data_IF_665816790321
#
_entry.id   IF_665816790321
#
_cell.length_a   1.000
_cell.length_b   1.000
_cell.length_c   1.000
_cell.angle_alpha   90.00
_cell.angle_beta   90.00
_cell.angle_gamma   90.00
#
_symmetry.space_group_name_H-M   'P 1'
#
loop_
_entity.id
_entity.type
_entity.pdbx_description
1 polymer ?
#
# COMPACT_ATOMS: atom_id res chain seq x y z
N UNK A 1 1.99 -3.39 -25.87
CA UNK A 1 2.87 -2.59 -24.77
C UNK A 1 2.02 -2.21 -24.02
N UNK A 2 2.77 -2.49 -22.45
CA UNK A 2 2.30 -1.96 -21.50
C UNK A 2 1.92 -0.46 -21.23
N UNK A 3 0.37 -0.75 -21.11
CA UNK A 3 -0.34 0.96 -20.65
C UNK A 3 -0.42 1.49 -19.72
N UNK A 4 -0.36 2.57 -19.51
CA UNK A 4 -0.51 3.23 -18.04
C UNK A 4 -1.58 4.10 -17.55
N UNK A 5 -2.90 3.84 -16.86
CA UNK A 5 -3.58 4.33 -16.79
C UNK A 5 -3.72 5.36 -15.18
N UNK A 6 -3.88 6.37 -15.25
CA UNK A 6 -3.38 7.13 -14.54
C UNK A 6 -4.31 8.62 -14.81
N UNK A 7 -4.53 9.41 -13.27
CA UNK A 7 -6.22 9.99 -13.08
C UNK A 7 -4.92 11.25 -12.66
N UNK A 8 -5.72 12.73 -13.03
CA UNK A 8 -4.66 14.25 -12.62
C UNK A 8 -5.88 15.14 -12.59
N UNK A 9 -5.44 16.23 -12.00
CA UNK A 9 -6.30 17.20 -11.34
C UNK A 9 -6.24 18.28 -12.18
N UNK A 10 -7.44 18.78 -12.43
CA UNK A 10 -7.98 19.92 -13.34
C UNK A 10 -8.26 21.74 -12.76
N UNK A 11 -8.39 22.13 -13.22
CA UNK A 11 -9.39 22.94 -12.29
C UNK A 11 -10.66 22.91 -13.10
N UNK A 12 -11.34 21.81 -13.70
CA UNK A 12 -12.51 21.40 -14.26
C UNK A 12 -12.95 20.29 -12.77
N UNK A 13 -11.70 19.47 -12.41
CA UNK A 13 -12.08 18.19 -11.53
C UNK A 13 -11.04 17.41 -12.51
N UNK A 14 -11.29 16.06 -11.87
CA UNK A 14 -10.27 14.97 -12.23
C UNK A 14 -10.31 14.10 -13.33
N UNK A 15 -9.63 14.02 -14.06
CA UNK A 15 -9.46 13.83 -15.33
C UNK A 15 -8.47 12.55 -15.80
N UNK A 16 -9.09 11.48 -16.45
CA UNK A 16 -8.36 10.31 -16.62
C UNK A 16 -6.94 10.44 -18.37
N UNK A 17 -5.79 9.56 -17.56
CA UNK A 17 -5.43 9.67 -18.93
C UNK A 17 -4.49 8.74 -19.33
N UNK A 18 -3.80 8.45 -20.04
CA UNK A 18 -2.58 6.76 -20.34
C UNK A 18 -1.73 7.52 -21.04
N UNK A 19 -0.46 6.61 -20.50
CA UNK A 19 0.85 6.92 -21.22
C UNK A 19 1.30 5.57 -21.46
N UNK A 20 2.59 5.71 -22.34
CA UNK A 20 3.20 4.23 -22.85
C UNK A 20 4.44 4.48 -21.51
N UNK A 21 4.90 5.61 -21.12
CA UNK A 21 5.58 5.33 -19.47
C UNK A 21 5.34 6.33 -18.56
N UNK A 22 6.30 6.15 -16.98
CA UNK A 22 5.96 6.72 -15.84
C UNK A 22 6.86 8.45 -16.38
N UNK A 23 7.90 8.48 -16.92
CA UNK A 23 8.06 9.91 -17.62
C UNK A 23 6.90 10.70 -18.14
N UNK A 24 5.96 10.28 -18.80
CA UNK A 24 4.97 10.80 -19.30
C UNK A 24 3.96 11.65 -18.55
N UNK A 25 4.25 11.02 -17.09
CA UNK A 25 3.06 11.81 -15.83
C UNK A 25 4.03 12.96 -15.38
N UNK A 26 5.11 13.28 -15.84
CA UNK A 26 5.47 14.73 -15.55
C UNK A 26 4.99 15.65 -15.73
N UNK A 27 4.59 16.77 -14.73
CA UNK A 27 3.96 17.76 -14.55
C UNK A 27 2.80 17.98 -14.68
N UNK A 28 2.15 16.67 -14.37
CA UNK A 28 0.97 16.57 -13.99
C UNK A 28 0.26 16.33 -12.74
N UNK A 29 -0.71 16.95 -12.23
CA UNK A 29 -0.95 16.99 -10.50
C UNK A 29 -1.94 15.94 -10.30
N UNK A 30 -0.86 14.84 -9.96
CA UNK A 30 -1.76 13.53 -9.67
C UNK A 30 -2.60 12.90 -9.14
N UNK A 31 -3.52 12.51 -9.19
CA UNK A 31 -4.66 11.84 -8.04
C UNK A 31 -4.45 10.43 -8.01
N UNK A 32 -5.21 10.00 -6.53
CA UNK A 32 -5.37 8.58 -6.51
C UNK A 32 -5.91 7.81 -7.91
N UNK A 33 -5.04 6.83 -8.53
CA UNK A 33 -5.22 5.83 -10.04
C UNK A 33 -6.68 5.51 -9.56
N UNK A 34 -7.18 5.00 -9.16
CA UNK A 34 -8.58 4.27 -8.81
C UNK A 34 -9.01 4.51 -7.35
N UNK A 35 -10.47 5.07 -7.47
CA UNK A 35 -11.32 4.94 -6.01
C UNK A 35 -11.49 3.71 -5.77
N UNK A 36 -11.25 2.36 -4.43
CA UNK A 36 -11.19 1.60 -4.73
C UNK A 36 -12.34 1.20 -3.69
N UNK A 37 -13.62 0.20 -4.13
CA UNK A 37 -14.64 0.48 -3.06
C UNK A 37 -14.13 -0.86 -1.75
N UNK A 38 -13.16 -1.39 -2.14
CA UNK A 38 -12.23 -2.15 -0.81
C UNK A 38 -10.69 -1.78 -1.09
N UNK A 39 -10.00 -1.99 -0.18
CA UNK A 39 -8.80 -2.29 -0.43
C UNK A 39 -8.40 -3.62 1.09
N UNK A 40 -8.15 -4.57 -0.07
CA UNK A 40 -7.73 -5.81 0.90
C UNK A 40 -6.04 -5.85 0.75
N UNK A 41 -5.52 -6.44 1.88
CA UNK A 41 -4.07 -6.63 2.53
C UNK A 41 -3.97 -8.16 2.24
N UNK A 42 -2.66 -8.38 2.25
CA UNK A 42 -2.21 -9.96 2.43
C UNK A 42 -0.93 -9.79 3.34
N UNK A 43 -0.90 -10.66 4.09
CA UNK A 43 -0.04 -10.25 5.22
C UNK A 43 0.91 -11.52 4.94
N UNK A 44 2.05 -11.89 5.43
CA UNK A 44 3.81 -12.46 5.43
C UNK A 44 3.77 -13.28 3.73
N UNK A 45 3.53 -12.65 2.68
CA UNK A 45 3.39 -13.29 1.64
C UNK A 45 5.47 -12.77 1.08
N UNK A 46 5.77 -12.22 1.81
CA UNK A 46 7.51 -12.41 1.61
C UNK A 46 8.39 -13.40 3.03
N UNK A 47 9.61 -14.00 2.82
CA UNK A 47 10.73 -14.46 3.83
C UNK A 47 10.94 -13.03 4.59
N UNK A 48 11.37 -12.01 4.53
CA UNK A 48 11.63 -11.25 5.12
C UNK A 48 10.59 -10.61 5.90
N UNK A 49 9.00 -10.74 5.46
CA UNK A 49 8.61 -10.19 6.59
C UNK A 49 8.43 -11.06 7.30
N UNK A 50 7.80 -12.38 6.99
CA UNK A 50 7.59 -13.76 8.42
C UNK A 50 8.73 -13.32 8.98
N UNK A 51 9.99 -13.30 8.75
CA UNK A 51 11.44 -13.11 9.55
C UNK A 51 11.19 -11.65 10.62
N UNK A 52 10.55 -10.85 9.98
CA UNK A 52 10.31 -9.70 10.89
C UNK A 52 9.13 -9.69 12.20
N UNK A 53 7.94 -10.30 11.37
CA UNK A 53 6.93 -10.30 12.49
C UNK A 53 7.02 -11.51 13.33
N UNK A 54 8.10 -12.59 13.04
CA UNK A 54 8.30 -13.62 14.29
C UNK A 54 9.29 -12.96 15.35
N UNK A 55 10.08 -11.78 15.10
CA UNK A 55 11.25 -10.85 15.72
C UNK A 55 10.41 -10.00 16.91
N UNK A 56 9.32 -9.53 16.34
CA UNK A 56 8.13 -8.12 16.79
C UNK A 56 7.41 -9.02 17.33
N UNK A 57 7.02 -10.10 17.40
CA UNK A 57 5.69 -10.23 17.95
C UNK A 57 5.91 -11.33 19.18
N UNK A 58 4.86 -11.45 19.92
CA UNK A 58 4.86 -11.86 21.40
C UNK A 58 4.35 -13.90 21.08
N UNK A 59 3.74 -13.74 20.08
CA UNK A 59 3.28 -15.07 19.68
C UNK A 59 4.06 -15.37 18.31
N UNK A 60 5.25 -15.75 17.88
CA UNK A 60 6.39 -16.02 16.91
C UNK A 60 6.35 -17.20 16.14
N UNK A 61 5.53 -18.08 16.78
CA UNK A 61 5.12 -19.46 16.00
C UNK A 61 3.65 -19.54 14.95
N UNK A 62 2.83 -18.34 15.10
CA UNK A 62 1.80 -17.70 14.26
C UNK A 62 2.20 -17.34 12.76
N UNK A 63 3.58 -16.88 12.92
CA UNK A 63 4.21 -16.04 11.27
C UNK A 63 4.13 -16.85 10.46
N UNK A 64 5.24 -17.66 11.28
CA UNK A 64 5.78 -18.68 10.47
C UNK A 64 4.64 -20.00 9.84
N UNK A 65 3.87 -20.50 10.64
CA UNK A 65 2.60 -21.24 10.21
C UNK A 65 1.96 -20.68 9.15
N UNK A 66 1.52 -19.31 9.22
CA UNK A 66 0.41 -19.19 8.24
C UNK A 66 1.61 -18.36 6.79
N UNK A 67 3.12 -18.34 6.86
CA UNK A 67 3.99 -18.06 5.88
C UNK A 67 3.77 -19.38 4.81
N UNK A 68 3.90 -20.26 5.88
CA UNK A 68 3.80 -22.44 5.19
C UNK A 68 2.36 -22.50 4.86
N UNK A 69 1.09 -21.89 5.49
CA UNK A 69 -0.20 -22.32 5.24
C UNK A 69 -0.72 -22.53 4.35
N UNK A 70 -1.66 -23.27 3.61
CA UNK A 70 -1.91 -23.31 2.29
C UNK A 70 -3.08 -21.74 1.70
N UNK A 71 -3.47 -21.24 3.18
CA UNK A 71 -4.50 -20.41 3.34
C UNK A 71 -3.63 -19.14 3.14
N UNK A 72 -3.59 -18.08 2.75
CA UNK A 72 -3.20 -17.13 2.93
C UNK A 72 -4.02 -15.84 4.08
N UNK A 73 -3.11 -15.05 4.79
CA UNK A 73 -3.53 -14.22 5.72
C UNK A 73 -4.22 -13.19 4.29
N UNK A 74 -5.36 -13.37 4.65
CA UNK A 74 -5.91 -11.70 4.35
C UNK A 74 -6.68 -11.02 4.97
N UNK A 75 -6.99 -9.80 5.03
CA UNK A 75 -7.72 -8.45 5.82
C UNK A 75 -8.03 -7.14 4.97
N UNK A 76 -9.22 -6.87 5.61
CA UNK A 76 -9.27 -5.73 5.11
C UNK A 76 -8.51 -4.38 5.54
N UNK A 77 -8.22 -3.78 4.66
CA UNK A 77 -7.52 -2.32 4.78
C UNK A 77 -8.44 -1.04 4.86
N UNK A 78 -9.31 -0.98 3.65
CA UNK A 78 -10.07 0.20 4.03
C UNK A 78 -11.48 0.11 3.27
N UNK A 79 -12.51 0.95 3.37
CA UNK A 79 -13.90 0.71 2.55
C UNK A 79 -14.28 1.70 2.03
N UNK A 80 -15.13 1.66 1.03
CA UNK A 80 -15.15 3.10 0.03
C UNK A 80 -14.08 4.25 -0.04
N UNK A 81 -12.85 3.86 0.12
CA UNK A 81 -11.83 4.70 0.10
C UNK A 81 -11.61 5.86 1.06
N UNK A 82 -11.95 5.62 2.28
CA UNK A 82 -11.87 6.44 3.34
C UNK A 82 -10.69 7.03 3.70
N UNK A 83 -9.88 6.28 3.59
CA UNK A 83 -8.07 5.91 4.47
C UNK A 83 -7.47 5.78 3.50
N UNK A 84 -7.44 5.80 2.26
CA UNK A 84 -6.60 5.58 1.10
C UNK A 84 -6.89 6.82 0.57
N UNK A 85 -5.43 7.44 0.11
CA UNK A 85 -4.60 9.01 -0.34
C UNK A 85 -4.22 8.47 -1.62
N UNK A 86 -3.89 9.27 -2.36
CA UNK A 86 -3.33 9.43 -3.25
C UNK A 86 -1.99 10.11 -3.58
N UNK A 87 -1.14 10.32 -4.91
CA UNK A 87 0.01 11.21 -4.91
C UNK A 87 -0.19 12.26 -4.21
N UNK A 88 1.10 12.98 -3.37
CA UNK A 88 1.05 13.98 -2.76
C UNK A 88 -0.04 14.11 -1.71
N UNK A 89 -0.64 13.58 -1.33
CA UNK A 89 -1.82 13.88 -0.66
C UNK A 89 -1.19 12.72 0.99
N UNK A 90 -1.51 13.23 2.42
CA UNK A 90 -0.53 13.21 3.29
C UNK A 90 -1.01 11.54 3.88
N UNK A 91 0.13 10.73 4.35
CA UNK A 91 -0.32 9.42 5.66
C UNK A 91 0.02 9.76 6.55
N UNK A 92 -1.06 8.98 7.46
CA UNK A 92 -1.09 9.28 8.81
C UNK A 92 -0.23 8.28 9.21
N UNK A 93 0.12 8.94 10.81
CA UNK A 93 0.42 8.07 11.58
C UNK A 93 -0.30 7.74 12.89
N UNK A 94 -0.46 6.49 13.66
CA UNK A 94 -0.81 6.94 15.03
C UNK A 94 -0.41 7.79 16.45
N UNK A 95 -0.87 8.27 16.72
CA UNK A 95 -0.28 9.02 17.91
C UNK A 95 -0.30 8.25 19.24
N UNK A 96 -1.07 6.97 19.61
CA UNK A 96 -1.30 6.06 20.33
C UNK A 96 -0.08 4.57 19.91
N UNK A 97 0.96 5.50 18.87
CA UNK A 97 1.95 4.09 18.78
C UNK A 97 2.90 4.74 18.58
N UNK A 98 4.30 4.55 18.82
CA UNK A 98 5.12 4.56 19.24
C UNK A 98 6.19 4.04 18.30
N UNK A 99 5.81 2.87 17.63
CA UNK A 99 6.26 2.51 16.26
C UNK A 99 4.94 2.62 15.07
N UNK A 100 5.56 3.30 14.37
CA UNK A 100 4.87 3.43 13.17
C UNK A 100 5.64 2.99 12.13
N UNK A 101 5.35 1.59 10.54
CA UNK A 101 6.31 2.04 9.82
C UNK A 101 5.58 1.88 7.88
N UNK A 102 6.28 2.08 6.74
CA UNK A 102 6.10 2.29 5.64
C UNK A 102 5.95 0.95 5.32
N UNK A 103 4.83 0.31 4.63
CA UNK A 103 5.15 -1.28 4.12
C UNK A 103 4.76 -0.90 2.42
N UNK A 104 5.92 -0.87 1.49
CA UNK A 104 6.11 -0.27 0.16
C UNK A 104 5.47 -1.84 -0.58
N UNK A 105 4.14 -1.99 -0.99
CA UNK A 105 3.98 -3.10 -1.93
C UNK A 105 3.64 -2.77 -3.83
N UNK A 106 3.50 -3.97 -4.25
CA UNK A 106 2.79 -3.80 -5.84
C UNK A 106 0.95 -4.70 -5.03
N UNK A 107 0.45 -3.49 -5.45
CA UNK A 107 -1.22 -3.57 -5.43
C UNK A 107 -1.76 -4.43 -6.64
N UNK A 108 -2.87 -4.49 -6.37
CA UNK A 108 -3.46 -5.50 -7.43
C UNK A 108 -4.70 -4.93 -7.79
N UNK A 109 -4.76 -4.16 -8.72
CA UNK A 109 -6.58 -3.46 -9.03
C UNK A 109 -7.20 -4.98 -9.66
N UNK A 110 -8.41 -5.05 -9.57
CA UNK A 110 -9.11 -5.82 -9.79
C UNK A 110 -10.46 -5.90 -10.37
N UNK A 111 -10.40 -6.35 -11.93
CA UNK A 111 -11.86 -6.62 -12.50
C UNK A 111 -12.85 -7.14 -11.80
N UNK A 112 -14.03 -7.66 -12.86
CA UNK A 112 -15.22 -8.56 -12.37
C UNK A 112 -14.60 -9.61 -11.74
N UNK A 113 -15.45 -10.35 -11.09
CA UNK A 113 -14.97 -11.55 -10.36
C UNK A 113 -13.43 -11.91 -10.32
N UNK A 114 -12.46 -10.82 -9.50
CA UNK A 114 -11.55 -11.12 -9.45
C UNK A 114 -10.67 -10.89 -10.47
N UNK A 115 -10.87 -11.21 -11.68
CA UNK A 115 -9.89 -10.78 -13.06
C UNK A 115 -8.75 -9.77 -12.59
N UNK A 116 -7.35 -10.05 -12.45
CA UNK A 116 -6.50 -9.38 -12.96
C UNK A 116 -6.63 -7.75 -13.44
N UNK A 117 -6.73 -6.46 -13.57
CA UNK A 117 -6.93 -5.54 -14.41
C UNK A 117 -6.00 -4.78 -14.33
N UNK A 118 -5.28 -4.48 -13.62
CA UNK A 118 -3.87 -3.76 -13.29
C UNK A 118 -3.01 -4.22 -12.46
N UNK A 119 -2.05 -3.25 -11.89
CA UNK A 119 -0.84 -2.96 -10.85
C UNK A 119 -0.86 -1.49 -10.82
N UNK A 120 -0.30 -1.30 -9.26
CA UNK A 120 -0.26 -0.18 -9.00
C UNK A 120 0.87 -0.11 -7.46
N UNK A 121 1.46 0.89 -7.44
CA UNK A 121 2.32 1.11 -6.01
C UNK A 121 1.26 0.95 -5.15
N UNK A 122 1.03 0.54 -3.67
CA UNK A 122 0.35 0.86 -2.57
C UNK A 122 1.51 0.90 -1.56
N UNK A 123 1.16 1.64 -0.56
CA UNK A 123 1.92 1.66 1.05
C UNK A 123 0.88 1.07 2.01
N UNK A 124 1.32 -0.07 2.56
CA UNK A 124 0.01 -0.63 3.99
C UNK A 124 1.00 -0.12 5.26
N UNK A 125 0.73 1.32 5.57
CA UNK A 125 1.61 1.76 6.74
C UNK A 125 0.53 1.25 8.07
N UNK A 126 1.46 0.65 9.09
CA UNK A 126 1.31 -0.54 10.10
C UNK A 126 1.48 0.15 11.42
N UNK A 127 1.02 0.41 12.58
CA UNK A 127 1.60 0.52 13.75
C UNK A 127 2.29 -0.98 14.18
N UNK A 128 3.61 -1.19 14.09
CA UNK A 128 4.01 -2.24 14.52
C UNK A 128 3.93 -2.75 15.94
N UNK A 129 3.63 -1.39 17.00
CA UNK A 129 3.65 -1.72 18.21
C UNK A 129 2.54 -2.56 18.48
N UNK A 130 1.40 -2.01 18.20
CA UNK A 130 -0.12 -2.61 17.92
C UNK A 130 -0.47 -3.94 17.48
N UNK A 131 0.47 -3.96 16.23
CA UNK A 131 0.26 -5.29 15.90
C UNK A 131 1.29 -6.49 16.40
N UNK A 132 2.33 -6.08 16.95
CA UNK A 132 3.33 -7.09 17.87
C UNK A 132 2.86 -7.33 19.08
N UNK A 133 2.04 -6.76 19.94
CA UNK A 133 1.44 -6.73 21.34
C UNK A 133 -0.08 -8.08 21.14
N UNK A 134 -0.70 -8.03 20.01
CA UNK A 134 -1.73 -9.21 19.75
C UNK A 134 -1.99 -9.10 18.51
N UNK A 135 -1.97 -10.18 17.85
CA UNK A 135 -2.55 -10.36 16.20
C UNK A 135 -4.02 -9.87 15.71
N UNK A 136 -4.53 -9.72 17.43
CA UNK A 136 -6.22 -9.67 16.94
C UNK A 136 -6.45 -8.30 16.98
N UNK A 137 -5.26 -7.90 17.07
CA UNK A 137 -5.45 -5.95 16.78
C UNK A 137 -4.86 -5.59 15.46
N UNK A 138 -4.50 -6.58 14.74
CA UNK A 138 -4.96 -6.17 13.20
C UNK A 138 -5.58 -5.00 12.88
N UNK A 139 -6.79 -4.95 12.88
CA UNK A 139 -7.67 -4.29 12.36
C UNK A 139 -7.14 -2.96 13.13
N UNK A 140 -6.81 -2.70 14.17
CA UNK A 140 -6.45 -1.63 14.83
C UNK A 140 -5.32 -1.01 14.23
N UNK A 141 -4.08 -1.85 14.42
CA UNK A 141 -2.72 -1.54 13.29
C UNK A 141 -2.89 -0.89 11.87
N UNK A 142 -3.87 -1.74 11.15
CA UNK A 142 -3.58 -1.51 9.85
C UNK A 142 -4.87 -0.17 9.42
N UNK A 143 -5.82 -0.15 10.31
CA UNK A 143 -7.23 0.87 9.72
C UNK A 143 -6.86 2.37 10.72
N UNK A 144 -6.79 2.89 9.93
CA UNK A 144 -6.56 4.75 10.34
C UNK A 144 -6.61 5.55 9.37
N UNK A 145 -6.98 6.62 9.83
CA UNK A 145 -7.06 7.92 8.65
C UNK A 145 -5.43 7.79 8.20
N UNK A 146 -5.41 7.77 6.70
CA UNK A 146 -4.35 7.75 6.10
C UNK A 146 -2.69 7.02 5.81
N UNK A 147 -3.94 5.33 6.42
CA UNK A 147 -3.34 4.39 6.58
C UNK A 147 -2.78 3.98 5.78
N UNK A 148 -3.36 4.00 4.38
CA UNK A 148 -3.12 3.69 2.74
C UNK A 148 -2.67 4.53 1.66
N UNK A 149 -1.60 4.07 0.72
CA UNK A 149 -1.41 4.93 -0.21
C UNK A 149 -1.64 3.94 -1.37
N UNK A 150 -2.24 4.75 -2.69
CA UNK A 150 -2.14 4.44 -4.18
C UNK A 150 -1.59 5.20 -4.76
N UNK A 151 -0.61 4.84 -6.26
CA UNK A 151 -0.65 5.49 -7.07
C UNK A 151 0.81 5.38 -7.89
N UNK A 152 1.35 5.65 -9.30
CA UNK A 152 0.79 6.79 -9.07
C UNK A 152 -0.09 6.94 -10.61
N UNK A 153 0.24 5.25 -11.19
CA UNK A 153 -0.74 4.68 -11.99
C UNK A 153 -1.27 3.78 -11.91
N UNK A 154 -2.17 3.29 -12.80
CA UNK A 154 -2.50 1.23 -12.83
C UNK A 154 -0.95 1.22 -13.93
N UNK A 155 -0.59 0.21 -14.37
CA UNK A 155 -0.10 -0.45 -15.21
C UNK A 155 -0.72 -1.84 -15.48
N UNK A 156 -1.10 -2.05 -16.90
CA UNK A 156 -1.74 -3.21 -17.36
C UNK A 156 -0.39 -3.68 -18.13
N UNK A 157 -0.36 -5.21 -17.26
CA UNK A 157 1.47 -5.51 -18.00
C UNK A 157 1.35 -6.14 -19.11
N UNK A 158 1.78 -6.24 -20.09
CA UNK A 158 2.23 -7.71 -21.07
C UNK A 158 2.22 -9.18 -20.43
N UNK A 159 2.94 -9.43 -19.37
CA UNK A 159 3.90 -10.43 -18.51
C UNK A 159 2.93 -10.10 -17.11
N UNK A 160 2.01 -10.91 -16.39
CA UNK A 160 1.77 -10.95 -14.67
C UNK A 160 2.81 -11.45 -14.01
N UNK A 161 3.53 -11.87 -14.67
CA UNK A 161 4.80 -13.03 -13.70
C UNK A 161 6.14 -12.31 -13.65
N UNK A 162 6.06 -10.95 -14.82
CA UNK A 162 7.46 -10.45 -14.86
C UNK A 162 7.74 -9.95 -13.67
N UNK A 163 8.93 -10.21 -12.76
CA UNK A 163 9.30 -9.44 -11.77
C UNK A 163 9.59 -7.83 -11.61
N UNK A 164 8.68 -7.36 -10.77
CA UNK A 164 9.20 -6.15 -10.83
C UNK A 164 9.95 -5.48 -9.11
N UNK A 165 10.62 -4.46 -9.55
CA UNK A 165 11.55 -4.16 -8.50
C UNK A 165 10.77 -2.74 -7.52
N UNK A 166 11.08 -2.98 -6.30
CA UNK A 166 10.46 -2.05 -5.68
C UNK A 166 11.45 -1.50 -4.85
N UNK A 167 11.57 -0.09 -5.02
CA UNK A 167 12.24 0.63 -3.99
C UNK A 167 11.55 1.27 -3.12
N UNK A 168 12.34 2.01 -2.15
CA UNK A 168 12.07 2.98 -0.75
C UNK A 168 12.81 3.43 -0.25
N UNK A 169 12.09 5.30 -0.24
CA UNK A 169 13.08 6.37 0.13
C UNK A 169 12.09 6.86 1.19
N UNK A 170 12.94 7.39 2.98
CA UNK A 170 12.11 8.15 3.79
C UNK A 170 13.15 8.95 3.80
N UNK A 171 12.84 10.29 4.00
CA UNK A 171 13.49 11.88 3.69
C UNK A 171 12.94 12.38 5.25
N UNK A 172 13.75 13.38 6.15
CA UNK A 172 13.24 14.18 6.50
C UNK A 172 12.71 15.36 5.91
N UNK A 173 11.53 16.44 7.10
CA UNK A 173 11.41 17.67 6.34
C UNK A 173 12.66 18.56 5.88
N UNK A 174 13.69 18.49 5.64
CA UNK A 174 14.61 18.92 5.51
C UNK A 174 15.32 18.28 3.83
N UNK A 175 14.79 17.24 3.39
CA UNK A 175 15.07 16.15 2.32
C UNK A 175 16.36 15.54 2.79
N UNK A 176 16.59 15.35 4.18
CA UNK A 176 17.86 14.43 4.31
C UNK A 176 17.47 12.90 4.80
N UNK A 177 18.04 12.23 3.94
CA UNK A 177 17.75 10.61 3.79
C UNK A 177 17.69 10.11 5.30
N UNK A 178 17.06 9.36 5.80
CA UNK A 178 16.94 8.41 6.91
C UNK A 178 16.65 6.89 6.75
N UNK A 179 15.82 6.53 5.38
CA UNK A 179 16.09 5.48 4.95
C UNK A 179 16.31 5.15 3.28
N UNK A 180 16.65 3.86 2.83
CA UNK A 180 16.37 3.48 1.60
C UNK A 180 16.93 2.15 1.49
N UNK A 181 16.25 1.61 0.74
CA UNK A 181 16.19 0.21 0.96
C UNK A 181 14.82 -0.56 -0.71
N UNK A 182 15.46 -1.65 -0.67
CA UNK A 182 14.53 -2.58 -1.86
C UNK A 182 14.59 -3.50 -1.74
N UNK A 183 13.73 -4.29 -2.62
CA UNK A 183 12.96 -5.70 -3.05
C UNK A 183 12.58 -5.73 -4.17
N UNK A 184 12.37 -7.09 -4.29
CA UNK A 184 11.47 -7.42 -5.58
C UNK A 184 10.35 -8.57 -5.51
N UNK A 185 9.47 -8.54 -5.94
CA UNK A 185 8.10 -9.15 -5.94
C UNK A 185 8.62 -10.68 -6.74
N UNK A 186 9.81 -11.32 -7.49
CA UNK A 186 10.72 -12.61 -7.49
C UNK A 186 10.68 -13.07 -5.94
N UNK A 187 10.71 -12.83 -4.99
CA UNK A 187 10.83 -12.84 -3.42
C UNK A 187 9.71 -13.49 -2.82
N UNK A 188 8.54 -13.08 -3.41
CA UNK A 188 6.90 -13.40 -3.13
C UNK A 188 7.29 -15.14 -2.98
N UNK A 189 6.41 -15.83 -2.10
CA UNK A 189 6.23 -16.91 -1.64
C UNK A 189 4.78 -17.78 -3.06
N UNK A 190 3.85 -16.51 -2.91
CA UNK A 190 2.52 -16.34 -3.99
C UNK A 190 2.62 -15.10 -4.81
N UNK A 191 1.88 -15.82 -5.93
CA UNK A 191 1.24 -15.36 -7.40
C UNK A 191 0.14 -14.30 -6.97
N UNK A 192 0.14 -13.40 -7.80
CA UNK A 192 -0.68 -12.18 -7.53
C UNK A 192 -2.12 -12.76 -7.53
N UNK A 193 -2.47 -14.09 -8.65
CA UNK A 193 -3.36 -14.57 -9.10
C UNK A 193 -4.00 -15.77 -7.99
N UNK A 194 -3.29 -16.51 -7.10
CA UNK A 194 -2.95 -17.33 -6.34
C UNK A 194 -3.66 -16.39 -4.89
N UNK A 195 -3.63 -15.17 -4.66
CA UNK A 195 -3.95 -14.41 -3.26
C UNK A 195 -5.31 -13.62 -4.22
N UNK A 196 -5.27 -13.58 -5.11
CA UNK A 196 -7.12 -12.66 -5.24
C UNK A 196 -7.79 -13.85 -5.80
N UNK A 197 -7.65 -15.12 -6.46
CA UNK A 197 -8.31 -16.51 -6.18
C UNK A 197 -8.82 -16.86 -4.46
N UNK A 198 -7.79 -16.88 -3.25
CA UNK A 198 -8.26 -16.63 -2.49
C UNK A 198 -9.15 -15.13 -2.07
N UNK A 199 -8.95 -14.51 -2.23
CA UNK A 199 -9.81 -13.04 -2.02
C UNK A 199 -11.03 -13.23 -1.96
N UNK A 200 -11.49 -13.72 -3.42
CA UNK A 200 -12.79 -13.79 -4.00
C UNK A 200 -13.49 -15.03 -3.96
N UNK A 201 -12.95 -16.07 -3.21
CA UNK A 201 -13.45 -17.44 -2.75
C UNK A 201 -14.65 -17.23 -1.73
N UNK A 202 -15.95 -17.07 -2.26
CA UNK A 202 -16.75 -17.12 -1.39
C UNK A 202 -17.42 -16.09 -1.19
N UNK A 203 -16.63 -15.05 -1.94
CA UNK A 203 -16.32 -13.08 -1.13
C UNK A 203 -16.90 -12.70 -2.42
N UNK A 204 -18.05 -11.56 -2.64
CA UNK A 204 -18.39 -10.86 -3.91
C UNK A 204 -17.31 -9.50 -3.47
N UNK A 205 -16.42 -9.91 -3.90
CA UNK A 205 -15.09 -8.54 -3.88
C UNK A 205 -15.62 -7.57 -5.14
N UNK A 206 -16.03 -6.42 -4.98
CA UNK A 206 -16.40 -5.59 -6.16
C UNK A 206 -15.17 -5.23 -7.22
N UNK A 207 -15.28 -5.10 -8.50
CA UNK A 207 -14.45 -4.38 -9.54
C UNK A 207 -14.02 -3.53 -8.92
N UNK A 208 -13.00 -2.77 -9.53
CA UNK A 208 -12.17 -2.00 -9.30
C UNK A 208 -11.69 -1.78 -7.63
N UNK A 209 -12.19 -2.90 -6.72
CA UNK A 209 -11.06 -3.28 -5.44
C UNK A 209 -9.83 -3.42 -6.20
N UNK A 210 -8.94 -2.99 -4.62
CA UNK A 210 -7.07 -3.26 -4.85
C UNK A 210 -6.99 -4.27 -4.01
N UNK A 211 -6.16 -4.91 -3.84
CA UNK A 211 -5.49 -6.09 -2.94
C UNK A 211 -4.00 -5.98 -3.07
N UNK A 212 -3.43 -5.15 -2.02
CA UNK A 212 -1.99 -5.04 -1.57
C UNK A 212 -2.03 -6.35 -1.25
N UNK A 213 -0.50 -6.87 -1.53
CA UNK A 213 0.31 -8.18 -2.06
C UNK A 213 1.35 -8.71 -1.10
N UNK A 214 1.62 -8.22 0.12
CA UNK A 214 2.75 -7.85 1.09
C UNK A 214 3.87 -7.16 0.49
N UNK A 215 4.74 -6.72 1.74
CA UNK A 215 5.67 -6.10 1.76
C UNK A 215 7.63 -7.22 1.72
N UNK A 216 8.09 -7.11 1.11
CA UNK A 216 9.52 -7.45 1.08
C UNK A 216 10.60 -6.87 1.75
N UNK A 217 9.91 -5.34 1.78
CA UNK A 217 11.45 -4.51 2.61
C UNK A 217 10.38 -3.57 3.66
N UNK A 218 11.33 -3.73 4.50
CA UNK A 218 10.93 -3.31 6.06
C UNK A 218 12.12 -2.61 7.02
N UNK A 219 11.61 -1.13 7.01
CA UNK A 219 12.87 -0.16 7.80
C UNK A 219 13.57 -1.07 9.61
N UNK A 220 14.74 -0.90 9.43
CA UNK A 220 15.43 -1.58 10.78
C UNK A 220 13.82 -0.89 12.24
N UNK A 221 13.99 -1.76 12.68
CA UNK A 221 13.52 -1.97 14.08
C UNK A 221 13.44 -0.78 15.04
N UNK A 222 14.46 0.29 15.07
CA UNK A 222 14.84 1.70 15.57
C UNK A 222 13.67 2.60 14.84
N UNK A 223 13.53 2.12 13.90
CA UNK A 223 13.14 3.32 12.57
C UNK A 223 11.60 3.17 13.41
N UNK A 224 11.10 4.89 13.08
CA UNK A 224 9.82 5.14 13.30
C UNK A 224 8.94 6.55 11.97
N UNK A 225 7.90 6.03 11.58
CA UNK A 225 7.44 7.25 10.65
C UNK A 225 7.03 8.37 11.38
N UNK A 226 7.51 9.43 11.65
CA UNK A 226 6.94 10.63 12.35
C UNK A 226 6.37 12.35 11.65
N UNK A 227 5.75 12.52 11.76
CA UNK A 227 5.52 13.89 10.86
C UNK A 227 6.69 14.91 10.66
N UNK A 228 5.90 15.10 9.17
CA UNK A 228 7.28 15.75 8.39
C UNK A 228 7.96 14.68 7.45
N UNK A 229 8.00 13.57 7.44
CA UNK A 229 8.58 12.76 7.21
C UNK A 229 8.23 12.47 5.33
N UNK A 230 8.95 12.17 4.61
CA UNK A 230 8.52 11.94 3.26
C UNK A 230 8.64 10.42 2.78
N UNK A 231 7.47 9.95 2.40
CA UNK A 231 7.88 8.55 1.71
C UNK A 231 8.14 8.48 0.69
N UNK A 232 8.71 7.85 -0.23
CA UNK A 232 9.03 8.04 -1.49
C UNK A 232 9.39 6.58 -1.79
N UNK A 233 7.75 5.75 -2.88
CA UNK A 233 8.10 4.62 -3.32
C UNK A 233 8.08 4.48 -5.05
N UNK A 234 9.16 3.82 -5.62
CA UNK A 234 9.49 3.75 -6.86
C UNK A 234 9.04 2.26 -7.37
N UNK A 235 8.28 2.03 -8.02
CA UNK A 235 8.49 0.89 -8.87
C UNK A 235 9.07 1.26 -10.56
N UNK A 236 9.91 0.83 -11.16
CA UNK A 236 9.98 0.93 -12.72
C UNK A 236 8.52 0.22 -13.55
N UNK A 237 8.90 1.37 -14.74
CA UNK A 237 7.51 0.96 -15.40
C UNK A 237 6.05 1.70 -14.98
N UNK A 238 5.48 1.81 -13.38
CA UNK A 238 4.71 2.17 -12.58
C UNK A 238 5.03 3.76 -12.47
N UNK A 239 6.04 4.21 -12.13
CA UNK A 239 6.84 5.41 -11.52
C UNK A 239 6.89 6.02 -10.17
N UNK A 240 6.54 6.24 -9.40
CA UNK A 240 7.17 7.41 -7.95
C UNK A 240 5.68 7.85 -7.12
N UNK A 241 5.60 6.51 -6.52
CA UNK A 241 4.72 7.40 -5.14
C UNK A 241 5.07 8.04 -4.17
N UNK A 242 4.94 9.15 -4.27
CA UNK A 242 5.49 10.34 -3.37
C UNK A 242 4.22 10.64 -1.97
N UNK A 243 4.37 10.44 -0.52
CA UNK A 243 3.08 10.78 0.34
C UNK A 243 4.08 11.45 1.54
N UNK A 244 4.18 12.89 1.95
CA UNK A 244 4.34 13.51 3.15
C UNK A 244 3.70 12.52 4.58
N UNK A 245 4.02 12.70 5.67
CA UNK A 245 3.59 12.15 6.87
C UNK A 245 2.97 13.16 7.59
N UNK A 246 2.19 12.44 8.31
CA UNK A 246 0.86 14.25 9.59
C UNK A 246 0.47 12.82 10.01
N UNK A 247 0.29 13.77 11.94
CA UNK A 247 -0.30 12.84 12.49
C UNK A 247 -1.75 12.45 11.94
N UNK A 248 -2.14 11.24 11.93
CA UNK A 248 -3.54 10.62 11.34
C UNK A 248 -4.91 11.45 12.39
N UNK A 249 -4.79 12.36 13.41
CA UNK A 249 -5.70 12.86 14.13
C UNK A 249 -6.09 14.24 13.17
N UNK A 250 -4.88 14.78 12.14
CA UNK A 250 -5.18 16.35 11.64
C UNK A 250 -5.70 15.76 10.36
N UNK A 251 -6.04 14.45 9.65
CA UNK A 251 -6.30 13.76 8.90
C UNK A 251 -8.32 13.64 9.09
N UNK A 252 -8.48 13.79 10.42
CA UNK A 252 -9.88 13.83 11.19
C UNK A 252 -10.95 15.03 11.04
N UNK A 253 -10.13 15.87 10.89
CA UNK A 253 -10.61 17.41 10.77
C UNK A 253 -10.67 17.75 9.68
N UNK A 254 -10.02 17.20 8.97
CA UNK A 254 -10.27 17.91 7.89
C UNK A 254 -11.34 17.18 6.87
N UNK A 255 -11.80 15.90 7.22
CA UNK A 255 -12.81 15.07 6.17
C UNK A 255 -14.22 15.37 7.01
N UNK A 256 -14.20 16.27 8.39
CA UNK A 256 -15.00 16.36 9.41
C UNK A 256 -15.91 18.01 8.58
N UNK A 257 -15.09 18.78 7.63
CA UNK A 257 -15.92 19.78 7.54
C UNK A 257 -16.33 19.47 6.04
N UNK A 258 -16.12 18.55 5.47
CA UNK A 258 -16.60 18.11 3.90
C UNK A 258 -17.95 17.08 4.34
N UNK A 259 -18.32 16.83 5.26
CA UNK A 259 -19.81 16.08 5.64
C UNK A 259 -20.16 16.74 6.68
N UNK A 260 -20.93 17.74 5.68
CA UNK A 260 -22.33 18.38 6.71
C UNK A 260 -23.72 17.29 6.37
N UNK A 261 -23.79 16.48 7.26
CA UNK A 261 -25.42 16.44 7.40
C UNK A 261 -26.83 17.01 7.38
#
# INVERSE_FOLDING_TARGET
>A
MPQLHFRYRTAEGIVEGTAESPEKLEGFELAIPVEPPEVWGAGVTYERSRDARVEESTVKDLYTLVYDAERPELFLKDAACRRTVGPGEPLGVRGDSAWNVPEPEIAVVLGEGGALAGLTIGNDVCSREIEGTNPLYLPQAKIFAGACALGPAVLVPDDWEAPLEIRMRIADAAGVELFSGGTSTARMRRSFLELTEWLVRDNPVPAGSVLLTGTGLVPPDEFTLEPGHVVEIHVPGIGTLTNPVVAASELLTTRRSEINV
#
